data_IF_806619039813
#
_entry.id   IF_806619039813
#
_cell.length_a   1.000
_cell.length_b   1.000
_cell.length_c   1.000
_cell.angle_alpha   90.00
_cell.angle_beta   90.00
_cell.angle_gamma   90.00
#
_symmetry.space_group_name_H-M   'P 1'
#
loop_
_entity.id
_entity.type
_entity.pdbx_description
1 polymer ?
#
# COMPACT_ATOMS: atom_id res chain seq x y z
N UNK A 1 18.73 -1.03 -2.05
CA UNK A 1 17.89 -1.37 -0.83
C UNK A 1 17.18 -2.08 -0.33
N UNK A 2 17.35 -2.14 1.33
CA UNK A 2 16.84 -3.55 1.68
C UNK A 2 15.70 -3.24 2.44
N UNK A 3 14.27 -4.12 2.10
CA UNK A 3 13.07 -4.09 2.08
C UNK A 3 12.59 -4.67 3.07
N UNK A 4 12.19 -4.00 4.37
CA UNK A 4 11.55 -4.66 5.64
C UNK A 4 10.38 -5.46 5.04
N UNK A 5 10.39 -6.45 6.07
CA UNK A 5 8.94 -7.66 6.51
C UNK A 5 7.65 -5.97 6.36
N UNK A 6 6.60 -6.61 5.53
CA UNK A 6 5.18 -5.49 5.27
C UNK A 6 5.53 -4.59 4.21
N UNK A 7 6.40 -4.32 3.72
CA UNK A 7 6.70 -3.48 2.82
C UNK A 7 6.87 -3.44 1.09
N UNK A 8 6.73 -3.09 0.56
CA UNK A 8 7.05 -3.46 -1.21
C UNK A 8 7.84 -2.23 -1.62
N UNK A 9 8.67 -2.81 -2.22
CA UNK A 9 9.28 -1.44 -3.48
C UNK A 9 8.34 -1.29 -4.79
N UNK A 10 8.36 -0.51 -5.33
CA UNK A 10 7.71 0.22 -6.79
C UNK A 10 8.29 1.07 -7.09
N UNK A 11 7.90 1.20 -8.78
CA UNK A 11 8.73 1.77 -9.57
C UNK A 11 7.17 2.57 -10.24
N UNK A 12 7.44 3.95 -10.62
CA UNK A 12 6.18 4.38 -10.55
C UNK A 12 6.87 6.06 -11.94
N UNK A 13 6.01 5.64 -13.16
CA UNK A 13 6.16 6.83 -14.13
C UNK A 13 5.93 6.20 -15.26
N UNK A 14 5.59 7.09 -16.06
CA UNK A 14 5.09 6.94 -17.60
C UNK A 14 6.41 7.03 -18.44
N UNK A 15 6.48 6.43 -19.82
CA UNK A 15 7.62 5.98 -20.54
C UNK A 15 7.60 7.07 -21.45
N UNK A 16 6.65 7.88 -21.32
CA UNK A 16 6.37 9.36 -22.14
C UNK A 16 6.74 10.49 -21.27
N UNK A 17 7.13 10.68 -20.07
CA UNK A 17 7.38 11.64 -19.26
C UNK A 17 8.96 12.12 -19.28
N UNK A 18 9.12 12.18 -20.34
CA UNK A 18 10.43 12.82 -20.18
C UNK A 18 11.66 12.55 -19.18
N UNK A 19 12.43 13.59 -19.06
CA UNK A 19 13.63 14.04 -17.49
C UNK A 19 13.32 12.98 -16.37
N UNK A 20 12.33 13.30 -16.06
CA UNK A 20 11.44 12.64 -14.73
C UNK A 20 11.76 11.29 -14.64
N UNK A 21 11.24 10.20 -15.51
CA UNK A 21 11.47 8.66 -15.73
C UNK A 21 11.13 7.86 -14.53
N UNK A 22 11.21 7.19 -13.99
CA UNK A 22 10.60 6.04 -13.32
C UNK A 22 11.54 6.42 -11.98
N UNK A 23 10.42 7.05 -11.05
CA UNK A 23 10.96 7.13 -9.54
C UNK A 23 10.77 5.84 -8.46
N UNK A 24 11.61 5.39 -7.62
CA UNK A 24 11.28 4.16 -7.08
C UNK A 24 10.73 4.85 -5.48
N UNK A 25 9.40 3.80 -5.04
CA UNK A 25 9.19 4.47 -3.77
C UNK A 25 9.04 2.83 -3.01
N UNK A 26 9.17 2.91 -1.60
CA UNK A 26 8.28 1.72 -1.33
C UNK A 26 7.41 1.93 -0.32
N UNK A 27 6.31 0.96 0.16
CA UNK A 27 4.97 1.34 0.62
C UNK A 27 4.55 0.44 1.25
N UNK A 28 3.90 0.33 2.39
CA UNK A 28 3.10 -0.53 3.17
C UNK A 28 2.26 -1.87 1.96
N UNK A 29 2.60 -2.95 2.42
CA UNK A 29 1.90 -4.11 1.62
C UNK A 29 0.30 -4.15 1.72
N UNK A 30 -0.22 -3.19 2.83
CA UNK A 30 -1.53 -2.95 3.18
C UNK A 30 -1.91 -2.27 2.05
N UNK A 31 -1.45 -1.12 1.32
CA UNK A 31 -1.80 -0.60 0.26
C UNK A 31 -2.47 -1.26 -0.94
N UNK A 32 -1.68 -2.51 -1.06
CA UNK A 32 -2.13 -3.55 -2.19
C UNK A 32 -4.12 -4.01 -2.12
N UNK A 33 -4.66 -3.51 -0.58
CA UNK A 33 -5.79 -3.79 -0.64
C UNK A 33 -6.96 -2.54 -0.63
N UNK A 34 -6.22 -1.46 -0.66
CA UNK A 34 -7.26 -0.52 -1.04
C UNK A 34 -7.65 -0.10 -2.36
N UNK A 35 -9.02 0.03 -2.58
CA UNK A 35 -9.29 -0.24 -4.00
C UNK A 35 -8.75 0.56 -5.01
N UNK A 36 -7.86 1.80 -4.57
CA UNK A 36 -7.83 2.73 -5.27
C UNK A 36 -6.14 2.56 -5.65
N UNK A 37 -5.55 1.31 -5.19
CA UNK A 37 -4.36 0.55 -5.38
C UNK A 37 -4.90 -0.17 -6.55
N UNK A 38 -6.02 -1.30 -5.95
CA UNK A 38 -6.47 -2.52 -6.99
C UNK A 38 -6.31 -1.85 -8.50
N UNK A 39 -7.06 -0.62 -8.71
CA UNK A 39 -7.58 -0.37 -10.32
C UNK A 39 -6.03 0.47 -10.57
N UNK A 40 -4.97 0.33 -9.56
CA UNK A 40 -3.71 0.88 -10.41
C UNK A 40 -2.88 0.04 -10.88
N UNK A 41 -2.98 -1.07 -9.89
CA UNK A 41 -2.52 -2.87 -10.14
C UNK A 41 -3.21 -3.50 -11.38
N UNK A 42 -4.04 -2.80 -11.64
CA UNK A 42 -5.16 -3.62 -12.75
C UNK A 42 -4.43 -3.12 -13.90
N UNK A 43 -4.28 -1.94 -13.87
CA UNK A 43 -4.04 -1.23 -15.01
C UNK A 43 -2.12 -2.00 -15.33
N UNK A 44 -1.08 -1.50 -14.09
CA UNK A 44 0.00 -2.13 -14.44
C UNK A 44 -0.31 -3.66 -14.84
N UNK A 45 -0.92 -4.55 -14.66
CA UNK A 45 -1.27 -5.57 -15.26
C UNK A 45 -1.56 -6.13 -16.53
N UNK A 46 -2.25 -5.06 -17.18
CA UNK A 46 -2.60 -4.49 -18.46
C UNK A 46 -1.55 -4.24 -19.06
N UNK A 47 -0.67 -3.35 -18.52
CA UNK A 47 0.34 -2.73 -19.49
C UNK A 47 1.35 -3.35 -19.57
N UNK A 48 1.85 -3.99 -18.20
CA UNK A 48 2.87 -5.07 -18.03
C UNK A 48 3.31 -6.49 -17.85
N UNK A 49 1.70 -6.99 -17.87
CA UNK A 49 1.56 -8.36 -17.55
C UNK A 49 1.87 -9.15 -16.10
N UNK A 50 1.97 -9.77 -15.88
CA UNK A 50 1.96 -11.00 -14.84
C UNK A 50 3.66 -11.37 -14.38
N UNK A 51 4.41 -11.66 -15.80
CA UNK A 51 5.62 -11.27 -15.46
C UNK A 51 6.77 -10.37 -15.18
N UNK A 52 7.08 -9.78 -14.29
CA UNK A 52 7.87 -8.96 -14.16
C UNK A 52 9.11 -8.99 -13.03
N UNK A 53 10.47 -8.99 -13.68
CA UNK A 53 11.34 -9.13 -12.49
C UNK A 53 11.86 -8.21 -12.32
N UNK A 54 11.88 -7.50 -10.77
CA UNK A 54 12.28 -6.57 -10.11
C UNK A 54 11.02 -5.73 -9.83
N UNK A 55 11.39 -4.92 -8.95
CA UNK A 55 10.23 -3.87 -8.64
C UNK A 55 8.96 -4.03 -9.45
N UNK A 56 7.73 -3.88 -8.41
CA UNK A 56 6.35 -3.69 -9.01
C UNK A 56 6.28 -1.94 -9.89
N UNK A 57 5.84 -2.26 -11.17
CA UNK A 57 5.89 -0.79 -11.91
C UNK A 57 4.55 -0.68 -11.97
N UNK A 58 4.30 0.73 -11.64
CA UNK A 58 3.12 1.70 -11.59
C UNK A 58 3.11 2.17 -12.74
N UNK A 59 1.81 2.13 -14.19
CA UNK A 59 1.64 3.17 -15.26
C UNK A 59 1.01 4.70 -14.71
N UNK A 60 1.57 5.09 -14.10
CA UNK A 60 1.20 6.32 -13.17
C UNK A 60 2.19 7.54 -12.88
N UNK A 61 1.54 8.77 -13.16
CA UNK A 61 2.67 9.83 -12.97
C UNK A 61 3.04 9.64 -11.71
N UNK A 62 4.21 10.50 -11.22
CA UNK A 62 4.66 10.54 -10.24
C UNK A 62 3.65 10.92 -9.21
N UNK A 63 3.52 12.05 -9.57
CA UNK A 63 2.60 13.24 -9.17
C UNK A 63 1.14 12.25 -8.67
N UNK A 64 0.26 11.53 -9.53
CA UNK A 64 -1.10 11.20 -9.04
C UNK A 64 -0.37 9.93 -8.09
N UNK A 65 0.91 9.29 -8.18
CA UNK A 65 0.87 8.56 -7.43
C UNK A 65 1.25 8.99 -5.84
N UNK A 66 1.88 10.15 -5.43
CA UNK A 66 2.10 11.04 -4.68
C UNK A 66 0.69 11.37 -3.79
N UNK A 67 -0.61 11.46 -5.00
CA UNK A 67 -1.92 12.13 -4.61
C UNK A 67 -2.41 11.13 -4.27
N UNK A 68 -2.15 9.90 -4.54
CA UNK A 68 -3.39 8.63 -4.56
C UNK A 68 -2.80 7.68 -3.02
N UNK A 69 -1.57 8.49 -2.53
CA UNK A 69 -0.97 7.66 -1.76
C UNK A 69 -0.50 8.38 -0.39
N UNK A 70 -1.12 9.64 -0.33
CA UNK A 70 -1.89 10.51 0.68
C UNK A 70 -3.40 10.70 1.01
N UNK A 71 -4.07 9.85 0.23
CA UNK A 71 -5.41 9.47 0.41
C UNK A 71 -5.33 8.26 1.15
N UNK A 72 -4.51 7.24 0.95
CA UNK A 72 -4.55 5.41 1.31
C UNK A 72 -3.83 5.91 2.80
N UNK A 73 -2.99 7.08 2.75
CA UNK A 73 -2.24 7.06 4.31
C UNK A 73 -3.75 7.41 5.37
N UNK A 74 -4.23 8.59 4.82
CA UNK A 74 -5.33 8.86 5.58
C UNK A 74 -6.23 8.21 5.97
N UNK A 75 -6.61 7.23 5.13
CA UNK A 75 -7.98 6.44 5.14
C UNK A 75 -7.14 4.93 6.48
N UNK A 76 -6.31 4.88 6.02
CA UNK A 76 -5.28 3.65 6.70
C UNK A 76 -5.31 3.95 8.22
N UNK A 77 -4.81 5.11 8.61
CA UNK A 77 -4.66 5.73 9.96
C UNK A 77 -5.97 5.63 10.84
N UNK A 78 -6.76 5.51 10.27
CA UNK A 78 -8.45 5.55 10.74
C UNK A 78 -8.47 4.63 11.01
N UNK A 79 -8.35 3.25 10.15
CA UNK A 79 -8.34 1.90 10.54
C UNK A 79 -7.59 1.22 11.59
N UNK A 80 -6.35 1.90 11.79
CA UNK A 80 -5.61 1.55 13.16
C UNK A 80 -6.09 2.09 14.57
N UNK A 81 -6.42 3.14 14.50
CA UNK A 81 -7.63 3.24 15.81
C UNK A 81 -8.58 2.47 15.93
N UNK A 82 -9.80 2.27 14.90
CA UNK A 82 -10.70 1.56 15.00
C UNK A 82 -9.72 0.03 15.47
N UNK A 83 -9.06 -0.72 15.07
CA UNK A 83 -8.64 -1.85 15.16
C UNK A 83 -7.93 -2.04 16.80
N UNK A 84 -7.02 -0.91 17.14
CA UNK A 84 -6.33 -0.57 18.35
C UNK A 84 -7.62 -0.90 19.75
N UNK A 85 -8.72 0.38 19.25
CA UNK A 85 -10.06 0.20 20.33
C UNK A 85 -10.33 -1.33 20.67
N UNK A 86 -10.48 -2.09 19.41
CA UNK A 86 -10.93 -3.93 18.94
C UNK A 86 -10.12 -4.38 20.26
N UNK A 87 -8.53 -4.43 20.21
CA UNK A 87 -7.75 -5.29 20.67
C UNK A 87 -7.41 -4.76 22.25
N UNK A 88 -8.03 -3.85 22.45
CA UNK A 88 -7.94 -3.16 23.84
C UNK A 88 -9.20 -3.67 24.85
N UNK A 89 -10.04 -3.64 23.44
CA UNK A 89 -11.51 -4.44 24.44
C UNK A 89 -11.76 -5.88 24.45
N UNK A 90 -11.05 -6.43 23.41
CA UNK A 90 -11.27 -8.10 23.78
C UNK A 90 -9.82 -9.02 24.78
N UNK A 91 -8.82 -7.47 24.99
CA UNK A 91 -8.10 -8.17 26.09
C UNK A 91 -8.86 -7.46 27.67
N UNK A 92 -8.97 -6.71 27.12
CA UNK A 92 -10.14 -6.28 28.97
C UNK A 92 -11.27 -7.38 29.04
N UNK A 93 -12.07 -7.71 28.10
CA UNK A 93 -12.85 -9.07 28.10
C UNK A 93 -12.75 -10.35 28.61
N UNK A 94 -11.39 -10.55 28.10
CA UNK A 94 -10.43 -11.95 28.50
C UNK A 94 -9.88 -11.85 29.77
N UNK A 95 -9.93 -10.87 29.89
CA UNK A 95 -8.98 -10.62 31.74
C UNK A 95 -10.16 -10.80 32.81
N UNK A 96 -11.25 -10.21 32.28
CA UNK A 96 -12.68 -10.37 32.98
C UNK A 96 -13.18 -11.47 33.46
N UNK A 97 -13.03 -12.48 32.84
CA UNK A 97 -13.57 -14.02 32.79
C UNK A 97 -13.31 -14.80 33.95
N UNK A 98 -14.16 -14.77 34.65
CA UNK A 98 -13.93 -15.86 36.14
C UNK A 98 -13.41 -17.19 35.59
N UNK A 99 -12.46 -17.48 35.58
CA UNK A 99 -11.50 -19.03 35.63
C UNK A 99 -12.55 -19.80 36.47
N UNK A 100 -13.17 -21.00 35.72
CA UNK A 100 -13.77 -21.70 36.53
C UNK A 100 -13.30 -23.28 36.51
#
# INVERSE_FOLDING_TARGET
MKVKKGFLAVEVGLEDEGNKGFQRFVIPISYLYHPLFQRLLDKAHEVYGYQVNGPLRLPCSVDDFLYLQRQVERETNKQHHHQQSHHLHYHHLLSSLPFH
#
